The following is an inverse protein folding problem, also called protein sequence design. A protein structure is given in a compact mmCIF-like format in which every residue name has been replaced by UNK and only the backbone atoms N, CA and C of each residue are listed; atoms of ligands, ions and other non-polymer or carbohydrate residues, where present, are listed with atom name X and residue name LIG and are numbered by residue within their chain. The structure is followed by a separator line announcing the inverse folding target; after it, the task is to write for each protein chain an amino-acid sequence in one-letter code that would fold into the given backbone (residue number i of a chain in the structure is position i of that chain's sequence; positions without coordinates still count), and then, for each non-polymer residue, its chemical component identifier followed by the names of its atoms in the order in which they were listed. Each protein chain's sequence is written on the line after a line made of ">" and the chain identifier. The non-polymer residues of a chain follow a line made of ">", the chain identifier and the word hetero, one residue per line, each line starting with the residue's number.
data_IF_850813238711
#
_entry.id   IF_850813238711
#
_cell.length_a   1.000
_cell.length_b   1.000
_cell.length_c   1.000
_cell.angle_alpha   90.00
_cell.angle_beta   90.00
_cell.angle_gamma   90.00
#
_symmetry.space_group_name_H-M   'P 1'
#
loop_
_entity.id
_entity.type
_entity.pdbx_description
1 polymer ?
#
# COMPACT_ATOMS: atom_id res chain seq x y z
N UNK A 1 -31.65 -36.82 74.36
CA UNK A 1 -30.70 -38.08 73.64
C UNK A 1 -30.79 -37.46 71.67
N UNK A 2 -30.31 -36.14 71.51
CA UNK A 2 -30.26 -35.56 70.35
C UNK A 2 -29.54 -36.23 69.20
N UNK A 3 -29.48 -36.98 68.26
CA UNK A 3 -29.10 -37.15 67.25
C UNK A 3 -28.57 -36.07 66.33
N UNK A 4 -27.30 -35.88 66.15
CA UNK A 4 -26.90 -34.56 65.36
C UNK A 4 -26.23 -35.09 63.86
N UNK A 5 -27.27 -35.21 62.92
CA UNK A 5 -27.01 -35.34 61.61
C UNK A 5 -25.80 -34.55 61.22
N UNK A 6 -24.71 -34.68 60.92
CA UNK A 6 -23.90 -33.75 60.01
C UNK A 6 -24.10 -34.25 58.42
N UNK A 7 -24.56 -32.81 57.60
CA UNK A 7 -24.44 -32.91 55.92
C UNK A 7 -23.03 -32.57 55.65
N UNK A 8 -22.02 -33.30 55.55
CA UNK A 8 -20.87 -33.04 54.46
C UNK A 8 -21.33 -32.38 53.13
N UNK A 9 -21.50 -31.26 52.67
CA UNK A 9 -21.62 -30.85 51.46
C UNK A 9 -20.04 -30.55 50.70
N UNK A 10 -19.51 -31.81 49.68
CA UNK A 10 -18.80 -31.71 49.13
C UNK A 10 -19.01 -30.46 47.73
N UNK A 11 -18.46 -29.16 47.78
CA UNK A 11 -18.14 -28.70 47.19
C UNK A 11 -17.33 -28.73 45.56
N UNK A 12 -17.57 -29.05 44.74
CA UNK A 12 -16.99 -29.75 43.77
C UNK A 12 -16.33 -28.15 43.04
N UNK A 13 -15.22 -28.06 43.13
CA UNK A 13 -14.36 -26.92 42.59
C UNK A 13 -14.24 -27.12 41.34
N UNK A 14 -14.89 -26.83 39.91
CA UNK A 14 -14.47 -27.37 38.42
C UNK A 14 -14.03 -26.14 38.27
N UNK A 15 -11.95 -26.32 37.97
CA UNK A 15 -11.84 -25.78 37.27
C UNK A 15 -11.35 -25.88 36.13
N UNK A 16 -11.90 -25.03 35.53
CA UNK A 16 -12.18 -24.51 33.67
C UNK A 16 -10.60 -23.93 33.48
N UNK A 17 -10.00 -25.15 32.91
CA UNK A 17 -8.81 -25.08 32.45
C UNK A 17 -9.33 -25.29 31.11
N UNK A 18 -9.09 -23.37 31.09
CA UNK A 18 -9.10 -22.87 29.55
C UNK A 18 -8.06 -22.92 28.97
N UNK A 19 -7.91 -24.22 28.14
CA UNK A 19 -6.32 -24.80 27.61
C UNK A 19 -6.70 -23.84 26.55
N UNK A 20 -5.62 -22.67 26.03
CA UNK A 20 -4.87 -21.81 25.06
C UNK A 20 -4.62 -23.01 24.02
N UNK A 21 -5.63 -23.53 23.74
CA UNK A 21 -5.39 -23.95 22.01
C UNK A 21 -4.65 -22.84 21.59
N UNK A 22 -3.33 -23.48 21.17
CA UNK A 22 -2.58 -22.06 19.95
C UNK A 22 -3.48 -22.27 18.74
N UNK A 23 -3.37 -20.89 18.37
CA UNK A 23 -4.40 -21.12 17.15
C UNK A 23 -3.62 -21.11 16.00
N UNK A 24 -3.18 -22.12 15.44
CA UNK A 24 -2.34 -22.75 14.01
C UNK A 24 -2.25 -21.52 13.10
N UNK A 25 -1.04 -20.40 12.82
CA UNK A 25 -0.89 -19.97 11.82
C UNK A 25 -1.34 -20.10 10.47
N UNK A 26 -1.14 -21.81 10.19
CA UNK A 26 -1.45 -22.24 9.36
C UNK A 26 -3.00 -21.97 8.51
N UNK A 27 -3.95 -22.44 9.59
CA UNK A 27 -4.95 -22.29 9.54
C UNK A 27 -6.00 -20.94 9.59
N UNK A 28 -5.40 -20.17 10.51
CA UNK A 28 -5.59 -18.74 10.43
C UNK A 28 -5.10 -18.01 8.72
N UNK A 29 -4.54 -18.35 8.28
CA UNK A 29 -3.81 -17.51 7.02
C UNK A 29 -4.53 -18.32 5.71
N UNK A 30 -5.24 -19.45 5.65
CA UNK A 30 -5.63 -20.22 4.87
C UNK A 30 -7.22 -19.38 4.98
N UNK A 31 -7.90 -19.22 6.07
CA UNK A 31 -9.05 -18.70 6.46
C UNK A 31 -9.47 -17.27 6.18
N UNK A 32 -8.36 -16.36 6.20
CA UNK A 32 -8.32 -14.86 5.86
C UNK A 32 -8.46 -15.11 4.49
N UNK A 33 -9.40 -13.78 3.93
CA UNK A 33 -8.94 -13.41 2.53
C UNK A 33 -7.53 -12.35 2.88
N UNK A 34 -6.65 -12.86 2.26
CA UNK A 34 -5.50 -12.11 2.18
C UNK A 34 -4.99 -11.25 0.02
N UNK A 35 -5.32 -10.37 1.02
CA UNK A 35 -5.04 -9.10 0.01
C UNK A 35 -4.19 -8.16 0.17
N UNK A 36 -3.31 -7.85 -0.85
CA UNK A 36 -2.74 -6.98 -0.98
C UNK A 36 -3.18 -5.89 -1.52
N UNK A 37 -3.08 -4.87 -1.22
CA UNK A 37 -3.30 -3.54 -1.58
C UNK A 37 -2.84 -2.70 -2.64
N UNK A 38 -1.58 -2.55 -2.72
CA UNK A 38 -0.76 -2.22 -4.14
C UNK A 38 0.34 -2.76 -4.46
N UNK A 39 0.87 -3.51 -5.65
CA UNK A 39 1.62 -4.03 -6.43
C UNK A 39 2.21 -3.03 -7.80
N UNK A 40 2.90 -3.23 -8.40
CA UNK A 40 3.34 -2.49 -10.02
C UNK A 40 3.17 -3.99 -10.92
N UNK A 41 2.60 -3.41 -11.60
CA UNK A 41 2.61 -4.00 -13.17
C UNK A 41 3.89 -4.61 -14.12
N UNK A 42 4.43 -5.60 -13.68
CA UNK A 42 5.73 -6.25 -14.59
C UNK A 42 5.39 -6.39 -15.90
N UNK A 43 5.68 -5.18 -16.97
CA UNK A 43 5.16 -6.10 -18.32
C UNK A 43 6.31 -7.75 -18.91
N UNK A 44 5.69 -8.36 -19.19
CA UNK A 44 6.43 -9.48 -19.38
C UNK A 44 7.90 -9.49 -20.68
N UNK A 45 9.02 -9.78 -20.67
CA UNK A 45 9.83 -9.46 -21.43
C UNK A 45 10.66 -7.99 -21.69
N UNK A 46 9.74 -7.03 -20.35
CA UNK A 46 11.06 -5.83 -19.71
C UNK A 46 11.60 -6.13 -18.97
N UNK A 47 12.70 -5.37 -19.22
CA UNK A 47 13.28 -5.34 -17.41
C UNK A 47 13.16 -4.66 -16.59
N UNK A 48 13.42 -4.96 -15.74
CA UNK A 48 12.87 -4.33 -14.21
C UNK A 48 13.89 -4.41 -12.91
N UNK A 49 14.36 -3.88 -12.31
CA UNK A 49 15.24 -3.92 -11.48
C UNK A 49 14.25 -3.84 -9.72
N UNK A 50 13.40 -4.11 -10.05
CA UNK A 50 12.23 -4.16 -9.00
C UNK A 50 11.66 -5.65 -8.45
N UNK A 51 11.53 -6.54 -9.76
CA UNK A 51 11.09 -7.94 -9.07
C UNK A 51 11.98 -8.70 -8.38
N UNK A 52 11.71 -10.39 -7.79
CA UNK A 52 12.04 -11.07 -7.34
C UNK A 52 13.95 -11.57 -7.70
N UNK A 53 14.82 -11.99 -6.46
CA UNK A 53 16.15 -12.41 -6.96
C UNK A 53 15.94 -13.63 -8.04
N UNK A 54 14.48 -14.20 -8.32
CA UNK A 54 14.37 -14.84 -9.07
C UNK A 54 14.22 -14.54 -10.54
N UNK A 55 14.29 -13.44 -10.93
CA UNK A 55 14.01 -12.33 -11.86
C UNK A 55 12.27 -12.61 -12.12
N UNK A 56 11.60 -12.46 -11.34
CA UNK A 56 10.38 -12.85 -11.51
C UNK A 56 9.42 -11.79 -10.49
N UNK A 57 8.60 -11.30 -11.02
CA UNK A 57 7.43 -10.61 -10.14
C UNK A 57 7.00 -11.31 -9.13
N UNK A 58 6.76 -9.98 -7.87
CA UNK A 58 6.85 -10.55 -6.86
C UNK A 58 5.68 -10.98 -5.99
N UNK A 59 4.57 -10.93 -7.20
CA UNK A 59 3.21 -10.84 -6.89
C UNK A 59 2.92 -11.95 -8.19
N UNK A 60 3.71 -12.73 -8.62
CA UNK A 60 3.55 -13.75 -9.35
C UNK A 60 2.25 -14.47 -9.02
N UNK A 61 1.27 -15.29 -9.73
CA UNK A 61 0.16 -16.15 -9.65
C UNK A 61 0.98 -17.36 -8.73
N UNK A 62 1.97 -18.04 -8.85
CA UNK A 62 2.74 -18.82 -8.40
C UNK A 62 3.33 -18.61 -7.11
N UNK A 63 3.65 -17.27 -7.11
CA UNK A 63 4.28 -16.39 -5.52
C UNK A 63 2.85 -16.41 -4.59
N UNK A 64 1.54 -16.35 -5.25
CA UNK A 64 -0.20 -15.65 -4.81
C UNK A 64 0.03 -16.75 -4.42
N UNK A 65 -0.33 -17.88 -4.90
CA UNK A 65 -0.77 -19.26 -4.71
C UNK A 65 0.51 -19.90 -3.69
N UNK A 66 1.67 -19.67 -3.51
CA UNK A 66 2.55 -20.25 -2.72
C UNK A 66 2.42 -19.75 -1.09
N UNK A 67 2.09 -18.83 -1.24
CA UNK A 67 1.67 -17.85 0.03
C UNK A 67 0.09 -17.84 0.12
N UNK A 68 -0.79 -18.18 0.01
CA UNK A 68 -2.02 -18.31 -0.14
C UNK A 68 -2.73 -16.35 0.10
N UNK A 69 -1.96 -15.86 -0.91
CA UNK A 69 -2.59 -14.82 -1.44
C UNK A 69 -3.86 -15.06 -2.40
N UNK A 70 -5.04 -14.47 -1.99
CA UNK A 70 -6.20 -14.23 -2.76
C UNK A 70 -6.15 -13.51 -3.51
N UNK A 71 -6.05 -11.79 -3.63
CA UNK A 71 -6.21 -11.14 -4.43
C UNK A 71 -4.73 -9.94 -4.30
N UNK A 72 -4.39 -9.45 -5.58
CA UNK A 72 -3.69 -7.75 -5.77
C UNK A 72 -4.53 -7.29 -6.30
N UNK A 73 -4.41 -5.57 -5.49
CA UNK A 73 -4.63 -4.60 -6.26
C UNK A 73 -2.94 -4.70 -6.96
N UNK A 74 -3.55 -4.79 -8.20
CA UNK A 74 -2.28 -4.31 -9.56
C UNK A 74 -2.24 -3.06 -10.39
N UNK A 75 -1.48 -1.98 -9.73
CA UNK A 75 -1.34 -0.73 -9.87
C UNK A 75 -0.51 -0.77 -11.18
N UNK A 76 -1.66 0.05 -12.64
CA UNK A 76 -1.25 0.95 -13.62
C UNK A 76 -0.42 2.38 -13.06
N UNK A 77 1.13 2.13 -13.05
CA UNK A 77 1.63 3.10 -12.65
C UNK A 77 2.89 3.94 -13.49
N UNK A 78 2.70 5.13 -13.72
CA UNK A 78 3.55 6.13 -14.46
C UNK A 78 4.44 7.12 -13.74
N UNK A 79 5.67 6.83 -13.77
CA UNK A 79 6.45 7.84 -13.16
C UNK A 79 6.16 9.44 -13.53
N UNK A 80 6.98 10.27 -12.77
CA UNK A 80 6.72 11.06 -13.11
C UNK A 80 7.70 11.50 -14.57
N UNK A 81 7.33 12.84 -15.58
CA UNK A 81 7.34 13.48 -16.90
C UNK A 81 6.83 14.37 -16.99
N UNK A 82 7.31 15.02 -18.62
CA UNK A 82 6.86 16.10 -18.67
C UNK A 82 5.22 16.56 -19.21
N UNK A 83 5.17 17.68 -18.52
CA UNK A 83 3.00 18.14 -18.74
C UNK A 83 3.05 18.55 -20.13
N UNK A 84 3.37 17.93 -21.26
CA UNK A 84 3.21 18.33 -22.35
C UNK A 84 2.11 17.46 -23.53
N UNK A 85 1.66 17.60 -24.48
CA UNK A 85 0.75 16.73 -24.97
C UNK A 85 1.45 15.07 -26.09
N UNK A 86 3.25 15.80 -25.94
CA UNK A 86 3.76 14.38 -26.03
C UNK A 86 3.98 13.51 -24.93
N UNK A 87 4.66 14.49 -23.63
CA UNK A 87 4.26 13.55 -22.18
C UNK A 87 3.31 12.77 -21.95
N UNK A 88 2.09 13.67 -21.95
CA UNK A 88 0.74 13.11 -22.01
C UNK A 88 0.36 11.44 -22.95
N UNK A 89 0.87 11.53 -24.10
CA UNK A 89 0.81 10.44 -24.84
C UNK A 89 1.45 9.11 -24.34
N UNK A 90 2.90 9.99 -24.20
CA UNK A 90 3.77 8.61 -23.51
C UNK A 90 3.61 8.22 -22.45
N UNK A 91 2.67 8.84 -21.41
CA UNK A 91 1.85 8.27 -20.15
C UNK A 91 0.85 7.11 -20.38
N UNK A 92 0.44 7.81 -21.48
CA UNK A 92 -0.90 6.98 -21.96
C UNK A 92 -0.65 5.28 -22.33
N UNK A 93 0.52 5.51 -23.20
CA UNK A 93 1.02 4.57 -24.06
C UNK A 93 1.24 3.36 -22.71
N UNK A 94 2.08 4.14 -21.81
CA UNK A 94 2.68 3.24 -20.94
C UNK A 94 2.04 2.90 -20.12
N UNK A 95 0.90 3.43 -19.58
CA UNK A 95 -0.42 2.81 -18.78
C UNK A 95 -1.45 1.56 -19.45
N UNK A 96 -1.64 1.74 -20.79
CA UNK A 96 -2.32 1.25 -21.82
C UNK A 96 -1.19 -0.28 -21.83
N UNK A 97 -0.11 -0.47 -22.35
CA UNK A 97 0.88 -1.20 -21.96
C UNK A 97 0.78 -2.41 -20.76
N UNK A 98 0.55 -1.40 -19.38
CA UNK A 98 0.82 -2.18 -18.14
C UNK A 98 -1.27 -2.74 -17.96
N UNK A 99 -2.03 -2.20 -18.60
CA UNK A 99 -3.38 -3.14 -18.37
C UNK A 99 -3.48 -4.32 -19.45
N UNK A 100 -2.99 -3.58 -20.62
CA UNK A 100 -2.65 -5.20 -21.51
C UNK A 100 -2.13 -6.31 -21.16
N UNK A 101 -0.97 -6.27 -20.33
CA UNK A 101 -0.08 -7.06 -19.19
C UNK A 101 -0.93 -7.42 -18.48
N UNK A 102 -1.60 -6.85 -17.80
CA UNK A 102 -2.27 -7.32 -16.51
C UNK A 102 -3.79 -8.30 -16.96
N UNK A 103 -4.13 -7.63 -18.32
CA UNK A 103 -5.43 -8.31 -18.66
C UNK A 103 -5.06 -9.98 -19.55
N UNK A 104 -3.77 -9.78 -20.08
CA UNK A 104 -3.25 -11.29 -20.78
C UNK A 104 -2.97 -12.07 -19.25
N UNK A 105 -2.24 -11.70 -18.10
CA UNK A 105 -2.14 -12.38 -16.92
C UNK A 105 -3.46 -12.57 -17.03
N UNK A 106 -4.36 -12.01 -16.61
CA UNK A 106 -5.92 -12.81 -15.73
C UNK A 106 -6.08 -13.79 -17.32
N UNK A 107 -5.90 -13.87 -18.40
CA UNK A 107 -6.83 -14.48 -19.51
C UNK A 107 -5.72 -16.00 -19.79
N UNK A 108 -4.80 -15.83 -19.29
CA UNK A 108 -4.21 -17.36 -19.15
C UNK A 108 -4.25 -18.32 -18.30
N UNK A 109 -5.03 -19.25 -18.37
CA UNK A 109 -6.09 -20.19 -17.64
C UNK A 109 -5.03 -20.91 -16.53
N UNK A 110 -3.86 -20.94 -16.78
CA UNK A 110 -2.59 -21.93 -16.02
C UNK A 110 -2.09 -20.14 -14.79
N UNK A 111 -2.39 -19.77 -14.68
CA UNK A 111 -2.74 -18.42 -13.62
C UNK A 111 -3.66 -18.51 -12.77
N UNK A 112 -4.74 -19.41 -12.96
CA UNK A 112 -5.81 -19.19 -12.50
C UNK A 112 -5.96 -18.05 -11.17
N UNK A 113 -6.07 -16.59 -12.29
CA UNK A 113 -6.52 -15.47 -11.89
C UNK A 113 -7.60 -14.94 -12.29
N UNK A 114 -7.94 -14.24 -11.83
CA UNK A 114 -9.80 -12.95 -12.67
C UNK A 114 -8.96 -11.84 -12.59
N UNK A 115 -9.79 -11.02 -13.21
CA UNK A 115 -10.16 -9.30 -12.92
C UNK A 115 -11.29 -9.54 -12.19
N UNK A 116 -11.29 -8.64 -11.08
CA UNK A 116 -12.78 -8.77 -10.27
C UNK A 116 -13.10 -6.55 -10.21
N UNK A 117 -14.23 -7.10 -10.40
CA UNK A 117 -14.65 -5.06 -10.43
C UNK A 117 -15.49 -5.07 -9.33
N UNK A 118 -16.24 -5.83 -7.93
CA UNK A 118 -16.52 -5.70 -7.16
C UNK A 118 -16.67 -6.77 -5.81
N UNK A 119 -16.74 -6.17 -4.69
CA UNK A 119 -16.62 -6.85 -3.40
C UNK A 119 -17.02 -7.91 -3.31
N UNK A 120 -18.19 -8.48 -3.99
CA UNK A 120 -18.85 -9.26 -4.24
C UNK A 120 -18.20 -10.38 -5.19
N UNK A 121 -17.25 -9.84 -6.40
CA UNK A 121 -16.79 -10.89 -7.04
C UNK A 121 -15.42 -11.47 -6.48
N UNK A 122 -15.03 -10.03 -5.92
CA UNK A 122 -13.78 -10.55 -4.96
C UNK A 122 -13.79 -12.11 -4.02
N UNK A 123 -14.92 -11.64 -2.80
CA UNK A 123 -15.46 -12.86 -2.41
C UNK A 123 -15.89 -14.01 -3.20
N UNK A 124 -16.55 -13.83 -4.38
CA UNK A 124 -16.77 -15.01 -4.87
C UNK A 124 -15.62 -15.88 -4.89
N UNK A 125 -14.12 -14.84 -5.98
CA UNK A 125 -12.90 -15.58 -6.25
C UNK A 125 -11.95 -16.50 -4.78
N UNK A 126 -12.09 -15.58 -3.97
CA UNK A 126 -11.73 -16.46 -2.57
C UNK A 126 -12.55 -17.42 -1.78
N UNK A 127 -13.90 -17.64 -2.10
CA UNK A 127 -14.54 -18.64 -1.94
C UNK A 127 -14.41 -20.06 -3.04
N UNK A 128 -13.91 -19.44 -4.70
CA UNK A 128 -13.52 -20.86 -5.18
C UNK A 128 -12.01 -20.87 -5.34
N UNK A 129 -11.54 -20.26 -4.27
CA UNK A 129 -9.69 -20.74 -4.50
C UNK A 129 -9.17 -20.14 -5.78
N UNK A 130 -9.78 -19.29 -5.84
CA UNK A 130 -8.95 -18.39 -7.57
C UNK A 130 -8.67 -17.27 -7.43
N UNK A 131 -7.27 -16.94 -7.74
CA UNK A 131 -6.51 -15.89 -7.39
C UNK A 131 -7.63 -14.46 -8.30
N UNK A 132 -7.73 -13.19 -7.45
CA UNK A 132 -8.27 -12.13 -7.96
C UNK A 132 -6.98 -10.84 -8.15
N UNK A 133 -7.50 -10.34 -9.48
CA UNK A 133 -6.48 -8.65 -9.93
C UNK A 133 -7.61 -7.78 -9.87
N UNK A 134 -7.40 -6.76 -8.85
CA UNK A 134 -7.75 -5.34 -8.49
C UNK A 134 -7.52 -4.90 -9.81
N UNK A 135 -7.76 -4.11 -10.49
CA UNK A 135 -7.22 -2.95 -11.43
C UNK A 135 -7.03 -1.55 -10.75
N UNK A 136 -5.81 -0.93 -10.37
CA UNK A 136 -5.46 0.22 -10.18
C UNK A 136 -4.86 0.98 -10.76
N UNK A 137 -4.85 2.37 -10.60
CA UNK A 137 -3.89 3.31 -11.26
C UNK A 137 -3.19 4.31 -10.27
N UNK A 138 -2.21 4.60 -10.80
CA UNK A 138 -1.28 5.32 -10.29
C UNK A 138 -0.71 6.57 -11.13
N UNK A 139 -0.82 7.77 -10.29
CA UNK A 139 -0.59 9.33 -10.84
C UNK A 139 -1.55 9.58 -12.15
N UNK A 140 -2.71 10.27 -12.29
CA UNK A 140 -2.84 10.80 -13.26
C UNK A 140 -2.63 11.37 -13.93
N UNK A 141 -1.17 12.04 -14.40
CA UNK A 141 -0.93 12.26 -15.77
C UNK A 141 -1.23 10.89 -16.69
N UNK A 142 -1.67 9.93 -16.44
CA UNK A 142 -1.95 9.23 -17.65
C UNK A 142 -3.58 10.11 -18.35
N UNK A 143 -3.77 10.80 -17.58
CA UNK A 143 -4.85 11.54 -18.17
C UNK A 143 -5.21 12.25 -18.83
N UNK A 144 -4.02 13.35 -18.75
CA UNK A 144 -3.59 14.44 -19.17
C UNK A 144 -4.13 15.69 -18.62
N UNK A 145 -5.24 16.18 -19.32
CA UNK A 145 -6.17 16.89 -18.56
C UNK A 145 -7.50 16.55 -19.12
N UNK A 146 -7.72 14.95 -19.71
CA UNK A 146 -9.32 14.46 -19.93
C UNK A 146 -10.09 13.99 -19.17
N UNK A 147 -10.42 14.46 -18.23
CA UNK A 147 -11.30 13.81 -17.13
C UNK A 147 -12.36 12.48 -17.49
N UNK A 148 -12.64 12.49 -19.09
CA UNK A 148 -13.15 11.31 -19.31
C UNK A 148 -11.89 10.03 -19.65
N UNK A 149 -11.10 10.08 -19.52
CA UNK A 149 -9.98 8.99 -19.51
C UNK A 149 -10.06 7.98 -18.20
N UNK A 150 -10.89 8.89 -17.11
CA UNK A 150 -11.30 7.90 -15.88
C UNK A 150 -12.73 7.22 -16.06
N UNK A 151 -13.81 7.49 -17.09
CA UNK A 151 -14.54 6.68 -17.47
C UNK A 151 -13.66 5.79 -18.19
N UNK A 152 -12.92 6.02 -19.28
CA UNK A 152 -12.14 4.86 -20.09
C UNK A 152 -11.69 3.65 -19.12
N UNK A 153 -10.63 3.78 -18.36
CA UNK A 153 -9.99 3.36 -17.29
C UNK A 153 -11.21 2.26 -16.21
N UNK A 154 -12.02 3.08 -16.18
CA UNK A 154 -12.72 2.43 -15.09
C UNK A 154 -13.91 1.38 -16.27
N UNK A 155 -13.93 1.48 -17.29
CA UNK A 155 -14.66 0.75 -17.92
C UNK A 155 -13.81 -0.47 -18.57
N UNK A 156 -12.40 -0.14 -18.13
CA UNK A 156 -11.80 -1.32 -18.72
C UNK A 156 -11.12 -2.02 -17.56
N UNK A 157 -12.02 -2.16 -16.61
CA UNK A 157 -11.87 -2.72 -14.82
C UNK A 157 -10.93 -2.02 -14.33
N UNK A 158 -10.72 -0.57 -14.19
CA UNK A 158 -9.95 -0.41 -13.23
C UNK A 158 -10.89 0.29 -11.71
N UNK A 159 -10.63 0.05 -10.43
CA UNK A 159 -11.40 0.80 -9.30
C UNK A 159 -10.71 0.64 -8.44
N UNK A 160 -9.04 1.50 -8.29
CA UNK A 160 -8.32 2.14 -7.38
C UNK A 160 -8.04 3.48 -8.19
N UNK A 161 -8.16 4.63 -7.77
CA UNK A 161 -7.56 6.02 -8.66
C UNK A 161 -6.73 6.47 -7.44
N UNK A 162 -4.88 6.71 -7.54
CA UNK A 162 -4.30 7.67 -6.96
C UNK A 162 -3.97 8.59 -7.95
N UNK A 163 -4.25 9.76 -7.86
CA UNK A 163 -4.06 11.17 -8.15
C UNK A 163 -2.58 11.18 -8.89
N UNK A 164 -1.79 10.98 -7.48
CA UNK A 164 -0.40 11.01 -7.81
C UNK A 164 0.73 10.05 -7.40
N UNK A 165 1.85 10.09 -8.10
CA UNK A 165 3.40 9.40 -7.70
C UNK A 165 4.09 10.23 -7.87
N UNK A 166 5.85 10.55 -8.12
CA UNK A 166 6.41 11.32 -7.60
C UNK A 166 6.15 12.29 -8.61
N UNK A 167 6.46 13.94 -8.01
CA UNK A 167 6.51 15.14 -9.07
C UNK A 167 4.96 15.30 -8.56
N UNK A 168 4.64 16.68 -8.69
CA UNK A 168 3.07 17.46 -9.08
C UNK A 168 2.82 16.77 -10.34
N UNK A 169 1.63 16.58 -10.28
CA UNK A 169 1.11 16.69 -11.86
C UNK A 169 0.06 18.09 -12.26
N UNK A 170 -1.33 17.58 -12.99
CA UNK A 170 -2.20 18.66 -13.07
C UNK A 170 -3.46 18.27 -12.52
N UNK A 171 -3.46 17.77 -11.93
CA UNK A 171 -4.89 17.33 -10.35
C UNK A 171 -3.95 17.73 -9.10
N UNK A 172 -3.12 17.40 -8.89
CA UNK A 172 -2.57 17.31 -7.61
C UNK A 172 -1.46 17.17 -6.93
N UNK A 173 -1.28 17.91 -6.05
CA UNK A 173 0.50 18.18 -5.61
C UNK A 173 0.73 16.99 -5.09
N UNK A 174 2.27 16.28 -4.87
CA UNK A 174 2.63 14.93 -4.73
C UNK A 174 3.19 15.59 -3.35
N UNK A 175 3.25 14.26 -2.22
CA UNK A 175 4.04 14.26 -1.31
C UNK A 175 5.69 14.43 -1.46
N UNK A 176 5.83 14.38 -2.61
CA UNK A 176 6.94 14.36 -3.30
C UNK A 176 7.49 15.02 -4.26
N UNK A 177 7.75 16.34 -4.14
CA UNK A 177 8.13 17.48 -4.83
C UNK A 177 9.68 16.98 -5.87
N UNK A 178 8.82 17.00 -7.24
CA UNK A 178 10.42 16.25 -7.96
C UNK A 178 11.72 17.65 -8.02
N UNK A 179 13.15 16.57 -8.27
CA UNK A 179 14.19 17.50 -8.12
C UNK A 179 14.40 17.55 -9.69
N UNK A 180 14.34 18.79 -10.45
CA UNK A 180 14.36 19.16 -11.67
C UNK A 180 16.16 19.88 -12.06
N UNK A 181 16.71 18.57 -12.38
CA UNK A 181 18.32 18.52 -12.45
C UNK A 181 18.83 19.66 -13.16
N UNK A 182 17.74 20.02 -14.48
CA UNK A 182 18.52 21.47 -15.09
C UNK A 182 18.33 22.65 -14.24
N UNK A 183 17.18 22.70 -13.57
CA UNK A 183 17.17 23.94 -12.89
C UNK A 183 17.81 23.81 -11.49
N UNK A 184 18.52 22.69 -11.14
CA UNK A 184 18.99 22.54 -9.94
C UNK A 184 18.21 22.66 -8.64
N UNK A 185 16.93 22.52 -8.98
CA UNK A 185 16.32 22.57 -7.57
C UNK A 185 15.10 21.80 -7.57
N UNK A 186 14.30 21.52 -6.35
CA UNK A 186 12.93 21.30 -6.71
C UNK A 186 12.09 21.54 -6.89
N UNK A 187 10.76 21.16 -7.32
CA UNK A 187 9.49 21.90 -7.71
C UNK A 187 9.13 22.68 -6.49
N UNK A 188 8.48 23.28 -6.45
CA UNK A 188 7.72 24.01 -4.63
C UNK A 188 7.16 22.65 -4.21
N UNK A 189 7.46 23.45 -3.05
CA UNK A 189 6.63 22.40 -2.40
C UNK A 189 5.16 22.17 -2.33
N UNK A 190 4.60 23.27 -3.11
CA UNK A 190 3.21 22.93 -3.26
C UNK A 190 2.49 23.87 -4.72
N UNK A 191 2.17 23.17 -5.58
CA UNK A 191 1.68 24.01 -7.10
C UNK A 191 0.60 24.55 -6.72
N UNK A 192 -0.91 23.74 -6.18
CA UNK A 192 -1.74 23.92 -6.13
C UNK A 192 -2.75 23.77 -4.59
N UNK A 193 -1.38 24.12 -3.93
CA UNK A 193 -2.23 24.31 -2.68
C UNK A 193 -2.61 22.94 -1.94
N UNK A 194 -2.65 21.69 -2.81
CA UNK A 194 -3.33 20.68 -3.00
C UNK A 194 -3.88 20.27 -3.72
N UNK A 195 -4.97 19.63 -3.85
CA UNK A 195 -5.73 19.30 -5.29
C UNK A 195 -5.94 20.78 -5.72
N UNK A 196 -5.56 20.36 -7.66
CA UNK A 196 -6.02 21.45 -8.26
C UNK A 196 -7.51 21.69 -8.59
N UNK A 197 -8.17 22.69 -9.49
CA UNK A 197 -10.08 22.26 -10.02
C UNK A 197 -9.74 21.28 -10.56
N UNK A 198 -9.47 20.91 -11.37
CA UNK A 198 -9.08 19.20 -12.21
C UNK A 198 -9.40 18.53 -11.33
N UNK A 199 -8.31 18.08 -9.87
CA UNK A 199 -8.33 17.25 -8.86
C UNK A 199 -9.46 17.04 -8.36
N UNK A 200 -9.86 18.57 -8.06
CA UNK A 200 -11.35 18.09 -7.78
C UNK A 200 -12.09 17.33 -8.21
N UNK A 201 -12.60 17.86 -9.44
CA UNK A 201 -13.57 17.28 -10.65
C UNK A 201 -13.33 15.56 -10.86
N UNK A 202 -12.10 15.19 -10.56
CA UNK A 202 -11.92 14.17 -10.67
C UNK A 202 -12.02 12.98 -9.41
N UNK A 203 -11.63 13.76 -8.18
CA UNK A 203 -12.38 12.86 -6.92
C UNK A 203 -13.88 12.56 -6.88
N UNK A 204 -14.51 13.71 -7.70
CA UNK A 204 -16.22 13.37 -7.48
C UNK A 204 -16.48 12.42 -8.99
N UNK A 205 -15.99 12.30 -10.58
CA UNK A 205 -16.37 11.35 -10.98
C UNK A 205 -15.64 10.11 -10.96
N UNK A 206 -14.59 9.88 -9.62
CA UNK A 206 -14.28 8.50 -9.23
C UNK A 206 -15.55 8.09 -8.01
N UNK A 207 -15.90 9.03 -7.61
CA UNK A 207 -16.77 8.68 -6.22
C UNK A 207 -18.19 8.55 -7.11
N UNK A 208 -18.71 9.75 -8.31
CA UNK A 208 -20.21 8.50 -9.16
C UNK A 208 -19.88 7.86 -9.68
N UNK A 209 -18.87 7.31 -10.16
CA UNK A 209 -18.64 5.88 -10.94
C UNK A 209 -18.38 4.42 -9.65
N UNK A 210 -17.99 4.64 -8.38
CA UNK A 210 -17.83 4.17 -7.34
C UNK A 210 -16.48 3.11 -7.48
N UNK A 211 -15.60 4.11 -8.00
CA UNK A 211 -14.39 4.08 -7.94
C UNK A 211 -13.99 4.34 -6.47
N UNK A 212 -12.30 3.72 -5.89
CA UNK A 212 -11.50 3.73 -4.80
C UNK A 212 -11.02 5.12 -5.00
N UNK A 213 -11.35 5.82 -4.02
CA UNK A 213 -9.97 6.69 -4.33
C UNK A 213 -8.82 6.35 -3.46
N UNK A 214 -7.22 6.34 -3.76
CA UNK A 214 -6.09 6.19 -3.19
C UNK A 214 -5.70 7.31 -3.24
N UNK A 215 -5.35 7.47 -1.27
CA UNK A 215 -4.54 8.89 -1.06
C UNK A 215 -2.89 8.59 -1.11
N UNK A 216 -2.67 7.60 -1.22
CA UNK A 216 -1.10 7.76 -0.80
C UNK A 216 -0.07 8.28 -2.17
N UNK A 217 0.73 9.01 -1.44
CA UNK A 217 1.69 9.63 -2.35
C UNK A 217 1.03 11.31 -2.74
N UNK A 218 -0.41 11.43 -1.92
CA UNK A 218 -0.55 12.94 -2.08
C UNK A 218 -0.19 13.51 -0.92
N UNK A 219 0.13 15.24 -1.25
CA UNK A 219 0.46 15.92 -0.41
C UNK A 219 -0.05 15.69 0.64
N UNK A 220 0.25 16.30 1.89
CA UNK A 220 -0.42 16.33 2.86
C UNK A 220 -1.85 16.91 2.83
N UNK A 221 -2.11 18.56 2.59
CA UNK A 221 -2.72 18.99 2.12
C UNK A 221 -3.90 18.93 0.65
N UNK A 222 -3.26 18.04 -0.09
CA UNK A 222 -4.25 17.11 -1.22
C UNK A 222 -4.83 16.35 -0.20
N UNK A 223 -4.20 15.27 0.20
CA UNK A 223 -4.97 14.20 1.46
C UNK A 223 -6.07 14.73 2.27
N UNK A 224 -5.90 16.08 2.95
CA UNK A 224 -7.00 16.68 3.49
C UNK A 224 -8.51 17.23 2.77
N UNK A 225 -7.99 17.47 1.77
CA UNK A 225 -8.60 18.22 1.06
C UNK A 225 -9.42 16.81 -0.02
N UNK A 226 -9.14 15.99 -0.42
CA UNK A 226 -9.88 14.29 -0.46
C UNK A 226 -10.53 14.09 0.60
N UNK A 227 -10.53 13.99 2.01
CA UNK A 227 -10.77 13.53 3.14
C UNK A 227 -12.24 14.42 3.04
N UNK A 228 -12.36 15.84 3.05
CA UNK A 228 -13.63 16.58 2.86
C UNK A 228 -14.23 16.45 1.89
N UNK A 229 -13.75 15.97 0.68
CA UNK A 229 -14.30 16.21 -0.72
C UNK A 229 -15.22 14.44 -1.00
N UNK A 230 -14.61 13.49 -0.93
CA UNK A 230 -14.38 12.27 -0.82
C UNK A 230 -16.23 11.67 -0.08
N UNK A 231 -17.26 11.25 -1.31
CA UNK A 231 -18.69 11.14 -0.65
C UNK A 231 -18.72 9.30 -0.13
N UNK A 232 -16.99 8.43 -0.48
CA UNK A 232 -16.63 7.37 0.05
C UNK A 232 -15.71 7.50 0.82
N UNK A 233 -15.86 6.63 1.53
CA UNK A 233 -14.30 6.17 2.34
C UNK A 233 -13.09 6.04 1.47
N UNK A 234 -12.26 6.51 1.89
CA UNK A 234 -10.98 6.52 0.83
C UNK A 234 -9.63 5.62 1.25
N UNK A 235 -8.84 4.40 0.62
CA UNK A 235 -7.60 4.18 1.01
C UNK A 235 -6.31 4.58 1.04
N UNK A 236 -4.96 4.60 1.64
CA UNK A 236 -3.82 4.59 1.76
C UNK A 236 -3.67 3.26 1.30
N UNK A 237 -3.31 3.37 -0.08
CA UNK A 237 -2.90 1.67 -0.17
C UNK A 237 -1.50 1.33 0.03
N UNK A 238 -0.82 2.42 0.46
CA UNK A 238 1.33 1.96 0.40
C UNK A 238 1.11 2.81 1.55
N UNK A 239 0.79 2.79 3.05
CA UNK A 239 1.32 4.25 3.33
C UNK A 239 1.80 4.07 4.95
N UNK A 240 2.71 4.73 5.59
CA UNK A 240 3.19 4.28 7.00
C UNK A 240 2.85 5.30 7.87
N UNK A 241 2.94 5.48 8.96
CA UNK A 241 3.57 5.84 10.42
C UNK A 241 4.03 7.15 10.07
N UNK A 242 4.38 8.07 10.01
CA UNK A 242 4.85 9.11 10.26
C UNK A 242 5.86 9.97 11.40
N UNK A 243 4.78 9.71 12.74
CA UNK A 243 5.75 9.41 13.99
C UNK A 243 6.39 8.52 14.13
N UNK A 244 6.57 7.38 13.92
CA UNK A 244 7.41 6.12 13.71
C UNK A 244 8.43 6.35 12.70
N UNK A 245 8.64 6.79 11.31
CA UNK A 245 9.49 7.56 10.93
C UNK A 245 9.15 8.41 9.96
N UNK A 246 9.85 9.51 10.50
CA UNK A 246 9.39 10.52 9.48
C UNK A 246 9.96 11.41 8.31
N UNK A 247 8.97 10.66 6.98
CA UNK A 247 9.66 11.25 5.88
C UNK A 247 7.79 11.30 5.11
N UNK A 248 8.24 11.82 3.93
CA UNK A 248 6.58 12.58 3.54
C UNK A 248 6.00 11.24 2.86
N UNK A 249 6.20 10.66 2.61
CA UNK A 249 5.33 9.32 2.44
C UNK A 249 4.53 8.87 3.30
N UNK A 250 5.22 8.69 4.44
CA UNK A 250 4.32 8.33 5.47
C UNK A 250 3.26 9.50 6.34
N UNK A 251 2.54 9.32 6.76
CA UNK A 251 0.87 9.77 7.25
C UNK A 251 1.06 10.53 8.59
N UNK A 252 0.71 11.93 8.28
CA UNK A 252 0.68 12.17 10.03
C UNK A 252 -0.72 11.88 10.89
N UNK A 253 -0.41 12.27 11.88
CA UNK A 253 -1.57 12.00 12.91
C UNK A 253 -2.59 12.17 12.91
N UNK A 254 -2.89 14.28 12.07
CA UNK A 254 -4.11 14.48 11.76
C UNK A 254 -4.51 13.64 10.08
N UNK A 255 -3.97 13.24 9.49
CA UNK A 255 -4.43 12.50 7.93
C UNK A 255 -4.72 11.33 8.68
N UNK A 256 -4.59 10.70 9.67
CA UNK A 256 -4.46 9.04 9.98
C UNK A 256 -5.67 9.38 10.86
N UNK A 257 -5.97 10.14 11.84
CA UNK A 257 -7.30 10.88 12.50
C UNK A 257 -8.28 10.44 11.49
N UNK A 258 -8.02 11.56 10.41
CA UNK A 258 -9.42 11.56 9.32
C UNK A 258 -9.55 10.75 8.98
N UNK A 259 -8.58 9.82 8.38
CA UNK A 259 -9.35 8.70 7.56
C UNK A 259 -9.52 7.47 8.46
N UNK A 260 -9.46 7.57 9.44
CA UNK A 260 -10.19 6.60 10.58
C UNK A 260 -11.96 7.19 10.50
N UNK A 261 -11.82 8.53 10.75
CA UNK A 261 -13.42 8.96 11.18
C UNK A 261 -14.24 8.95 9.60
N UNK A 262 -13.65 9.11 8.50
CA UNK A 262 -14.01 8.70 7.30
C UNK A 262 -14.47 7.29 6.99
N UNK A 263 -14.30 6.15 7.69
CA UNK A 263 -14.17 5.08 7.18
C UNK A 263 -13.37 4.78 7.06
N UNK A 264 -12.20 5.05 5.96
CA UNK A 264 -11.32 5.20 5.53
C UNK A 264 -10.09 3.92 6.08
N UNK A 265 -9.56 3.46 5.14
CA UNK A 265 -8.00 2.21 5.20
C UNK A 265 -6.92 2.41 4.84
N UNK A 266 -5.84 2.19 6.02
CA UNK A 266 -4.60 2.69 5.46
C UNK A 266 -3.85 1.32 5.52
N UNK A 267 -2.92 0.81 4.66
CA UNK A 267 -2.34 -0.01 4.45
C UNK A 267 -1.00 0.18 4.33
N UNK A 268 -0.67 -0.66 5.49
CA UNK A 268 1.31 -0.39 5.98
C UNK A 268 2.01 -1.50 4.94
N UNK A 269 2.90 -0.38 4.05
CA UNK A 269 3.58 -1.47 3.38
C UNK A 269 5.01 -1.95 3.80
N UNK A 270 5.94 -2.79 3.77
CA UNK A 270 7.15 -3.26 4.06
C UNK A 270 8.32 -2.80 2.84
N UNK A 271 8.07 -1.32 3.45
CA UNK A 271 9.06 -0.35 2.48
C UNK A 271 10.26 0.10 3.33
N UNK A 272 11.77 -0.37 3.31
CA UNK A 272 12.71 -0.12 4.73
C UNK A 272 12.67 1.48 4.51
N UNK A 273 12.82 2.10 3.47
CA UNK A 273 12.99 3.78 3.30
C UNK A 273 11.26 4.09 4.27
N UNK A 274 10.46 3.55 4.49
CA UNK A 274 9.23 3.87 5.23
C UNK A 274 8.92 3.66 6.86
N UNK A 275 9.87 2.75 7.54
CA UNK A 275 10.04 1.80 8.34
C UNK A 275 10.94 1.85 9.29
N UNK A 276 12.11 2.85 9.15
CA UNK A 276 13.35 2.62 9.64
C UNK A 276 12.57 3.63 11.15
N UNK A 277 13.45 3.57 12.20
CA UNK A 277 13.63 4.47 13.23
C UNK A 277 14.55 6.04 13.01
N UNK A 278 13.25 6.65 12.63
CA UNK A 278 13.63 8.54 12.43
C UNK A 278 13.85 8.99 13.76
N UNK A 279 13.91 8.30 14.86
CA UNK A 279 13.77 9.17 16.11
C UNK A 279 15.36 9.12 16.29
N UNK A 280 16.19 8.23 15.79
CA UNK A 280 17.89 8.24 16.00
C UNK A 280 18.26 8.94 15.01
N UNK A 281 18.81 10.56 16.02
CA UNK A 281 19.23 11.54 15.27
C UNK A 281 20.52 11.13 14.83
N UNK A 282 21.32 10.37 15.04
CA UNK A 282 22.79 9.78 14.01
C UNK A 282 22.11 9.29 13.05
N UNK A 283 21.17 8.45 12.72
CA UNK A 283 20.39 7.70 11.24
C UNK A 283 20.55 8.94 10.19
N UNK A 284 19.53 10.00 10.17
CA UNK A 284 19.49 10.96 9.35
C UNK A 284 20.96 11.52 9.13
N UNK A 285 21.88 11.72 9.98
CA UNK A 285 23.21 12.58 10.13
C UNK A 285 23.89 11.49 9.36
N UNK A 286 23.91 10.05 9.44
CA UNK A 286 24.47 9.19 8.42
C UNK A 286 23.98 8.77 7.39
N UNK A 287 22.91 8.82 7.40
CA UNK A 287 22.41 8.75 5.77
C UNK A 287 22.48 10.18 4.79
N UNK A 288 22.68 11.39 5.19
CA UNK A 288 23.18 12.92 4.19
C UNK A 288 24.88 12.46 4.05
N UNK A 289 25.68 12.27 5.45
CA UNK A 289 26.83 11.53 4.78
C UNK A 289 27.31 10.53 3.85
N UNK A 290 26.50 9.47 3.95
CA UNK A 290 26.36 8.47 2.67
C UNK A 290 26.21 8.64 1.19
N UNK A 291 25.28 10.22 1.24
CA UNK A 291 24.74 10.76 0.33
C UNK A 291 25.96 11.86 -0.05
N UNK A 292 26.68 12.33 0.94
CA UNK A 292 27.61 13.21 0.13
C UNK A 292 29.00 12.64 -0.38
N UNK A 293 29.07 11.66 0.00
CA UNK A 293 30.24 10.29 -0.10
C UNK A 293 30.43 9.57 -1.37
N UNK A 294 28.94 9.63 -1.77
CA UNK A 294 28.85 9.22 -3.19
C UNK A 294 28.63 10.43 -4.36
N UNK A 295 28.79 11.58 -3.78
CA UNK A 295 29.11 12.85 -4.64
C UNK A 295 27.56 13.61 -4.67
N UNK A 296 26.49 13.42 -3.77
CA UNK A 296 25.29 13.82 -4.01
C UNK A 296 25.67 15.46 -2.89
N UNK A 297 25.62 16.58 -3.52
CA UNK A 297 25.82 17.89 -3.18
C UNK A 297 24.30 18.41 -2.45
N UNK A 298 23.49 18.15 -2.71
CA UNK A 298 21.88 18.48 -2.60
C UNK A 298 21.27 18.80 -1.03
N UNK A 299 21.12 19.61 -0.46
CA UNK A 299 20.24 19.63 1.10
C UNK A 299 18.58 19.72 0.41
N UNK A 300 18.82 17.82 0.80
CA UNK A 300 17.10 17.86 0.49
C UNK A 300 16.00 17.51 2.29
N UNK A 301 14.92 17.85 1.96
CA UNK A 301 13.78 17.77 2.98
C UNK A 301 14.31 16.02 3.93
N UNK A 302 14.29 15.52 2.95
CA UNK A 302 14.21 13.90 3.11
C UNK A 302 15.22 13.10 2.31
N UNK A 303 16.50 13.12 3.56
CA UNK A 303 17.88 12.25 3.11
C UNK A 303 18.07 11.45 2.12
N UNK A 304 16.59 10.16 2.49
CA UNK A 304 16.55 8.85 1.93
C UNK A 304 15.84 8.93 0.34
N UNK A 305 14.60 9.67 0.02
CA UNK A 305 13.91 9.33 -0.68
C UNK A 305 14.08 10.04 -2.15
N UNK A 306 15.50 10.12 -2.74
CA UNK A 306 15.61 10.92 -3.77
C UNK A 306 16.58 9.88 -4.46
N UNK A 307 16.75 8.75 -4.36
CA UNK A 307 17.60 8.08 -4.81
C UNK A 307 17.61 7.83 -6.78
N UNK A 308 16.32 7.91 -7.10
CA UNK A 308 15.86 8.25 -8.52
C UNK A 308 16.14 9.38 -9.20
N UNK A 309 16.40 10.20 -8.34
CA UNK A 309 16.46 11.44 -9.25
C UNK A 309 18.20 11.63 -9.55
N UNK A 310 19.00 10.58 -8.97
CA UNK A 310 20.52 10.76 -9.07
C UNK A 310 20.24 9.90 -10.83
N UNK A 311 21.03 10.56 -11.48
CA UNK A 311 20.81 10.06 -13.06
C UNK A 311 21.99 9.24 -13.11
N UNK A 312 23.31 9.66 -12.92
CA UNK A 312 24.58 8.59 -12.36
C UNK A 312 24.46 7.47 -11.59
N UNK A 313 24.57 6.10 -12.47
CA UNK A 313 24.17 4.88 -12.19
C UNK A 313 24.70 4.03 -11.18
N UNK A 314 26.16 4.62 -11.16
CA UNK A 314 27.31 4.21 -10.19
C UNK A 314 27.21 5.61 -8.81
N UNK A 315 26.84 6.37 -8.93
CA UNK A 315 26.52 7.19 -7.81
C UNK A 315 25.26 6.54 -7.15
N UNK A 316 24.48 6.83 -8.08
CA UNK A 316 23.29 5.91 -7.41
C UNK A 316 23.41 4.72 -6.52
N UNK A 317 24.01 4.01 -7.02
CA UNK A 317 24.00 2.68 -6.83
C UNK A 317 25.16 2.79 -5.31
N UNK A 318 26.04 3.45 -5.37
CA UNK A 318 27.49 3.85 -4.25
C UNK A 318 26.09 4.43 -3.08
N UNK A 319 25.30 5.42 -3.29
CA UNK A 319 24.30 5.77 -2.37
C UNK A 319 23.81 4.60 -1.35
N UNK A 320 22.88 3.97 -2.54
CA UNK A 320 21.83 2.93 -2.19
C UNK A 320 22.53 1.97 -0.99
N UNK A 321 23.77 1.37 -1.43
CA UNK A 321 24.68 0.58 -1.01
C UNK A 321 24.79 1.08 0.52
N UNK A 322 25.39 2.23 0.91
CA UNK A 322 25.59 2.93 1.55
C UNK A 322 24.11 3.48 2.77
N UNK A 323 23.39 3.18 2.35
CA UNK A 323 21.69 3.68 2.85
C UNK A 323 21.74 2.37 3.44
N UNK A 324 21.39 0.92 2.16
CA UNK A 324 21.27 -0.24 2.76
C UNK A 324 21.88 -0.50 3.94
N UNK A 325 23.46 -0.28 4.37
CA UNK A 325 24.18 -0.95 5.57
C UNK A 325 23.59 -0.38 6.70
N UNK A 326 23.13 0.99 6.46
CA UNK A 326 22.87 1.35 7.77
C UNK A 326 21.27 1.34 8.03
N UNK A 327 20.05 1.17 7.31
CA UNK A 327 18.94 0.98 7.30
C UNK A 327 18.69 -0.31 7.73
N UNK A 328 19.75 -1.73 7.31
CA UNK A 328 19.51 -3.15 7.19
C UNK A 328 18.38 -3.57 6.69
N UNK A 329 18.55 -5.08 6.30
CA UNK A 329 17.04 -5.53 5.55
C UNK A 329 15.64 -5.32 5.84
N UNK A 330 15.64 -4.00 7.10
CA UNK A 330 14.29 -4.10 7.49
C UNK A 330 13.77 -5.27 8.21
N UNK A 331 12.59 -5.33 9.16
CA UNK A 331 11.74 -6.78 10.08
C UNK A 331 10.20 -6.54 9.84
N UNK A 332 9.71 -7.85 9.97
CA UNK A 332 8.42 -7.82 10.48
C UNK A 332 8.05 -7.38 11.24
N UNK A 333 9.07 -7.05 12.74
CA UNK A 333 8.25 -6.28 13.70
C UNK A 333 8.49 -4.77 13.56
N UNK A 334 9.22 -4.42 12.68
CA UNK A 334 9.08 -2.88 12.34
C UNK A 334 8.25 -2.54 11.67
N UNK A 335 7.64 -2.93 10.72
CA UNK A 335 5.86 -3.14 9.68
C UNK A 335 5.10 -3.59 10.86
N UNK A 336 5.49 -4.39 11.80
CA UNK A 336 3.94 -4.72 12.81
C UNK A 336 4.18 -3.00 13.96
N UNK A 337 5.49 -2.68 14.16
CA UNK A 337 5.14 -1.26 15.00
C UNK A 337 3.98 -0.18 14.14
N UNK A 338 4.09 -0.29 12.78
CA UNK A 338 3.36 1.04 12.11
C UNK A 338 2.02 0.07 12.28
N UNK A 339 1.81 -1.24 12.34
CA UNK A 339 0.21 -1.52 12.22
C UNK A 339 -0.32 -1.68 13.61
N UNK A 340 0.55 -1.37 15.08
CA UNK A 340 0.19 -1.75 16.25
C UNK A 340 -0.18 -0.31 16.42
N UNK A 341 0.69 1.22 16.01
CA UNK A 341 -0.06 2.03 16.30
C UNK A 341 -0.98 2.54 15.35
N UNK A 342 -1.48 2.20 14.38
CA UNK A 342 -2.49 2.41 13.26
C UNK A 342 -4.17 1.73 14.23
N UNK A 343 -3.66 0.31 14.72
CA UNK A 343 -4.74 0.36 15.51
C UNK A 343 -5.14 0.08 16.84
N UNK A 344 -3.89 1.20 17.48
CA UNK A 344 -4.30 1.91 18.79
C UNK A 344 -4.88 3.28 18.37
N UNK A 345 -4.31 4.06 17.68
CA UNK A 345 -5.42 5.23 17.38
C UNK A 345 -6.31 5.05 16.46
N UNK A 346 -6.91 4.56 15.47
CA UNK A 346 -7.76 4.63 14.78
C UNK A 346 -8.80 2.73 14.64
N UNK A 347 -8.43 2.38 15.98
CA UNK A 347 -8.75 1.18 15.46
C UNK A 347 -8.80 -0.31 14.22
N UNK A 348 -9.06 -1.44 14.21
CA UNK A 348 -8.63 -2.62 14.06
C UNK A 348 -9.25 -2.43 12.64
N UNK A 349 -10.55 -1.83 12.11
CA UNK A 349 -11.29 -1.79 11.15
C UNK A 349 -10.41 -0.46 10.32
N UNK A 350 -9.90 -0.18 10.33
CA UNK A 350 -9.15 0.80 9.36
C UNK A 350 -7.81 0.36 9.02
N UNK A 351 -7.18 -0.42 9.23
CA UNK A 351 -5.70 -1.19 8.97
C UNK A 351 -5.50 -2.29 7.83
N UNK A 352 -4.59 -2.22 6.90
CA UNK A 352 -4.43 -3.55 5.73
C UNK A 352 -3.23 -2.97 5.70
N UNK A 353 -2.94 -3.89 4.74
CA UNK A 353 -1.44 -4.07 3.92
C UNK A 353 -1.52 -4.11 2.37
N UNK A 354 -0.28 -3.40 2.28
CA UNK A 354 -0.05 -2.99 1.00
C UNK A 354 1.09 -2.90 0.82
N UNK A 355 1.70 -3.94 0.22
CA UNK A 355 2.86 -4.19 -0.15
C UNK A 355 4.08 -3.33 -0.71
N UNK A 356 3.88 -2.40 -1.87
CA UNK A 356 4.18 -1.63 -2.73
C UNK A 356 5.68 -2.70 -3.46
N UNK A 357 4.76 -3.79 -3.52
CA UNK A 357 5.73 -5.23 -4.77
C UNK A 357 6.11 -4.29 -5.99
N UNK A 358 7.21 -4.92 -6.70
CA UNK A 358 7.44 -4.40 -7.97
C UNK A 358 7.72 -2.93 -8.04
N UNK A 359 7.65 -2.40 -6.94
CA UNK A 359 8.17 -0.89 -6.81
C UNK A 359 9.86 -0.59 -5.56
N UNK A 360 10.30 -1.88 -5.30
CA UNK A 360 11.27 -1.81 -4.69
C UNK A 360 10.93 -1.54 -3.25
N UNK A 361 10.15 -2.42 -2.66
CA UNK A 361 9.33 -2.86 -1.30
C UNK A 361 10.15 -4.14 -1.32
N UNK A 362 10.03 -4.56 0.31
CA UNK A 362 10.84 -6.14 0.94
C UNK A 362 11.46 -5.87 1.86
N UNK A 363 11.42 -6.27 3.13
CA UNK A 363 12.16 -6.56 3.79
C UNK A 363 12.04 -8.05 4.44
N UNK A 364 13.15 -8.25 5.76
CA UNK A 364 13.43 -9.53 5.99
C UNK A 364 12.46 -10.48 6.16
N UNK A 365 11.96 -11.52 5.60
CA UNK A 365 10.70 -12.24 6.08
C UNK A 365 9.43 -11.94 5.02
N UNK A 366 9.19 -10.71 4.38
CA UNK A 366 8.35 -10.72 3.91
C UNK A 366 8.63 -9.96 2.46
N UNK A 367 9.08 -10.82 1.83
CA UNK A 367 9.87 -10.16 0.10
C UNK A 367 9.44 -10.25 -0.95
N UNK A 368 8.19 -11.15 -1.04
CA UNK A 368 7.40 -11.24 -2.33
C UNK A 368 6.12 -12.40 -1.83
N UNK A 369 4.97 -12.32 -1.87
CA UNK A 369 3.70 -12.80 -1.97
C UNK A 369 3.61 -14.54 -1.10
N UNK A 370 4.81 -15.29 -1.38
CA UNK A 370 4.65 -16.61 -0.86
C UNK A 370 5.19 -16.15 0.47
N UNK A 371 5.42 -15.05 1.09
CA UNK A 371 6.40 -15.05 2.40
C UNK A 371 4.76 -14.17 3.14
N UNK A 372 4.10 -13.86 2.74
CA UNK A 372 2.60 -14.02 3.48
C UNK A 372 2.27 -14.25 4.84
N UNK A 373 2.17 -15.87 4.69
CA UNK A 373 1.91 -16.56 5.95
C UNK A 373 2.57 -15.74 7.63
N UNK A 374 3.98 -15.66 7.08
CA UNK A 374 5.16 -15.08 7.92
C UNK A 374 4.35 -14.02 8.53
N UNK A 375 3.84 -12.96 8.00
CA UNK A 375 3.15 -12.10 8.64
C UNK A 375 1.78 -12.12 9.69
N UNK A 376 0.93 -13.48 8.93
CA UNK A 376 0.30 -13.99 9.60
C UNK A 376 0.58 -14.73 11.31
N UNK A 377 1.50 -15.22 10.79
CA UNK A 377 2.36 -15.49 12.38
C UNK A 377 2.70 -15.00 13.40
N UNK A 378 3.37 -13.72 12.67
CA UNK A 378 3.41 -12.65 13.11
C UNK A 378 2.73 -11.94 14.35
N UNK A 379 1.21 -11.38 13.47
CA UNK A 379 0.47 -11.08 13.69
C UNK A 379 0.00 -11.60 15.00
N UNK A 380 -0.59 -13.03 14.78
CA UNK A 380 -1.25 -13.91 16.28
C UNK A 380 0.30 -14.03 17.28
N UNK A 381 1.47 -13.83 16.78
CA UNK A 381 2.56 -13.78 17.94
C UNK A 381 2.45 -12.40 18.98
N UNK A 382 1.87 -11.15 18.21
CA UNK A 382 1.33 -9.98 19.09
C UNK A 382 0.13 -9.97 19.81
N UNK A 383 -0.95 -11.06 19.70
CA UNK A 383 -1.92 -11.16 20.18
C UNK A 383 -3.39 -11.05 19.33
N UNK A 384 -3.10 -10.49 17.84
CA UNK A 384 -4.30 -10.41 17.20
C UNK A 384 -4.94 -11.58 17.06
N UNK A 385 -5.97 -11.62 17.09
CA UNK A 385 -7.05 -12.47 16.83
C UNK A 385 -7.41 -12.77 15.44
N UNK A 386 -7.92 -14.16 15.01
CA UNK A 386 -7.98 -14.36 13.52
C UNK A 386 -9.19 -13.83 12.93
N UNK A 387 -10.38 -13.09 13.62
CA UNK A 387 -11.11 -12.40 13.06
C UNK A 387 -10.41 -10.57 13.29
N UNK A 388 -9.31 -10.24 13.66
CA UNK A 388 -8.38 -9.19 13.09
C UNK A 388 -7.27 -8.81 11.58
N UNK A 389 -6.72 -10.47 12.46
CA UNK A 389 -5.95 -10.47 10.93
C UNK A 389 -6.94 -10.87 9.28
N UNK A 390 -7.75 -11.58 9.84
CA UNK A 390 -8.82 -11.51 8.34
C UNK A 390 -9.31 -9.64 7.59
N UNK A 391 -9.71 -9.01 8.96
CA UNK A 391 -9.56 -7.43 8.89
C UNK A 391 -8.68 -7.24 8.16
N UNK A 392 -7.16 -7.36 8.98
CA UNK A 392 -5.98 -6.31 8.45
C UNK A 392 -5.84 -6.94 7.15
N UNK A 393 -5.68 -8.48 6.52
CA UNK A 393 -5.69 -8.73 4.90
C UNK A 393 -6.40 -7.96 4.24
N UNK A 394 -7.63 -8.21 3.72
CA UNK A 394 -8.42 -8.05 3.55
C UNK A 394 -10.07 -7.93 3.91
N UNK A 395 -10.63 -7.62 4.49
CA UNK A 395 -12.02 -7.66 5.15
C UNK A 395 -12.11 -5.87 5.44
N UNK A 396 -11.29 -5.19 5.61
CA UNK A 396 -11.49 -3.66 5.76
C UNK A 396 -11.30 -3.20 4.08
N UNK A 397 -10.42 -3.59 3.51
CA UNK A 397 -10.22 -3.05 1.67
C UNK A 397 -11.77 -3.42 1.31
N UNK A 398 -12.28 -4.49 1.30
CA UNK A 398 -14.00 -5.58 1.08
C UNK A 398 -14.94 -4.79 1.28
N UNK A 399 -14.68 -4.07 2.83
CA UNK A 399 -15.43 -3.12 3.08
C UNK A 399 -15.51 -1.69 2.18
N UNK A 400 -14.50 -1.49 2.11
CA UNK A 400 -14.29 0.34 1.42
C UNK A 400 -14.89 -0.15 0.54
N UNK A 401 -14.13 -1.27 -0.55
CA UNK A 401 -15.09 -1.80 -1.75
C UNK A 401 -16.04 -1.35 -2.31
N UNK A 402 -17.26 -2.11 -1.17
CA UNK A 402 -18.64 -2.26 -1.31
C UNK A 402 -19.32 -0.74 -0.99
N UNK A 403 -18.50 -0.28 0.17
CA UNK A 403 -19.00 1.35 0.06
C UNK A 403 -18.85 2.27 -0.83
N UNK A 404 -17.92 2.33 -1.51
CA UNK A 404 -17.57 2.99 -2.73
C UNK A 404 -18.63 2.91 -3.82
N UNK A 405 -19.05 1.21 -4.19
CA UNK A 405 -19.92 1.03 -5.27
C UNK A 405 -21.30 1.08 -4.71
N UNK A 406 -21.79 0.78 -3.17
CA UNK A 406 -23.09 1.99 -2.98
C UNK A 406 -23.10 3.19 -3.31
N UNK A 407 -22.29 4.09 -2.85
CA UNK A 407 -22.83 5.38 -3.00
C UNK A 407 -22.47 6.06 -4.80
N UNK A 408 -21.58 4.78 -5.64
CA UNK A 408 -22.16 5.22 -6.74
C UNK A 408 -24.04 6.14 -7.28
N UNK A 409 -23.41 7.06 -8.24
CA UNK A 409 -24.36 7.95 -8.79
C UNK A 409 -25.05 7.50 -10.15
#
# INVERSE_FOLDING_TARGET
>A
MYLINQSIAALALLVLVAGCASTDPVRVHRQALVLDAHADIEIPGQESSYVGADGRSKVAPEKMRAGGVDAVVMSIAVGPGPRTAEGDTEARAIAEAELAAALALAADPENNVIVVRSGEELERAHNNHQGALILGLQNARIFGTDLDAINTFFDAGVRVFALTHMGHNNFADSSRPLYIAAQKSHEPEAEHGGLSPLGREAILRINDLGGIVDISQLSRDAALQVLKLSRAPVIASHSNVRALCNVSRNLSDEEIDLIGQSGGVIHVAPFRGYLYDSTDPNLDVRIRAARRDAGIEEDYYYPFELYWEINDAEVRQQFLNGVSELLGPGSLDDMLNHIDYLVARIGIDHVGIGTDFNHGSGIAGFNDASEAPNVTAALLARGYSPADINKIWGGNFVRVFREAQRLAQ
#
